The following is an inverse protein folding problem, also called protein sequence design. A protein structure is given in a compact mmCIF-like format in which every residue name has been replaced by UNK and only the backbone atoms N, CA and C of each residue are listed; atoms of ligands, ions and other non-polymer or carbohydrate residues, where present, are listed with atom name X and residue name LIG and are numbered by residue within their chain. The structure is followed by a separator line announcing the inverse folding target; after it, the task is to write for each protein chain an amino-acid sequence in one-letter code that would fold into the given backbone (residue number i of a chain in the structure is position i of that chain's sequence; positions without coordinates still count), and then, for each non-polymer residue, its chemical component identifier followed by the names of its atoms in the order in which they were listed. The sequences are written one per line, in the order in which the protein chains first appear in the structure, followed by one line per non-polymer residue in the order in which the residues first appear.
data_IF_599487650552
#
_entry.id   IF_599487650552
#
_cell.length_a   1.000
_cell.length_b   1.000
_cell.length_c   1.000
_cell.angle_alpha   90.00
_cell.angle_beta   90.00
_cell.angle_gamma   90.00
#
_symmetry.space_group_name_H-M   'P 1'
#
loop_
_entity.id
_entity.type
_entity.pdbx_description
1 polymer ?
#
# COMPACT_ATOMS: atom_id res chain seq x y z
N UNK A 1 -0.53 -1.64 23.75
CA UNK A 1 -0.35 -1.33 22.48
C UNK A 1 -0.18 0.29 22.04
N UNK A 2 1.22 0.83 21.77
CA UNK A 2 0.90 2.67 21.95
C UNK A 2 0.59 2.61 20.48
N UNK A 3 0.23 4.42 20.41
CA UNK A 3 -0.54 4.56 19.39
C UNK A 3 0.05 4.40 18.34
N UNK A 4 1.43 4.78 18.29
CA UNK A 4 2.22 4.64 17.30
C UNK A 4 1.98 3.48 16.29
N UNK A 5 2.24 2.97 17.52
CA UNK A 5 2.19 1.18 16.78
C UNK A 5 0.86 0.78 16.17
N UNK A 6 -0.37 0.83 16.84
CA UNK A 6 -1.85 0.81 16.06
C UNK A 6 -1.95 1.42 14.93
N UNK A 7 -1.47 2.79 14.77
CA UNK A 7 -1.51 3.44 13.89
C UNK A 7 -1.13 2.82 12.92
N UNK A 8 0.52 1.90 12.71
CA UNK A 8 1.06 1.43 11.98
C UNK A 8 0.61 0.27 10.99
N UNK A 9 0.18 -0.42 12.51
CA UNK A 9 -0.72 -1.75 11.71
C UNK A 9 -1.80 -1.59 11.16
N UNK A 10 -2.83 -0.76 11.80
CA UNK A 10 -4.17 -0.48 11.07
C UNK A 10 -3.68 0.21 9.74
N UNK A 11 -2.74 0.89 9.76
CA UNK A 11 -2.55 1.56 8.57
C UNK A 11 -1.92 1.17 7.91
N UNK A 12 -0.93 0.04 7.52
CA UNK A 12 -0.51 -1.20 7.44
C UNK A 12 -1.28 -2.15 6.18
N UNK A 13 -2.32 -2.38 7.06
CA UNK A 13 -3.52 -3.23 7.30
C UNK A 13 -4.39 -2.66 6.22
N UNK A 14 -4.66 -1.70 6.51
CA UNK A 14 -5.69 -0.67 5.16
C UNK A 14 -5.30 -0.31 4.21
N UNK A 15 -3.62 -0.06 3.74
CA UNK A 15 -2.64 -0.12 2.65
C UNK A 15 -2.55 -1.66 2.20
N UNK A 16 -2.40 -2.59 2.40
CA UNK A 16 -2.75 -3.90 2.03
C UNK A 16 -4.03 -4.63 1.56
N UNK A 17 -5.22 -4.01 2.09
CA UNK A 17 -6.26 -4.43 1.56
C UNK A 17 -6.60 -3.84 -0.01
N UNK A 18 -5.99 -2.38 0.20
CA UNK A 18 -6.23 -1.38 -0.99
C UNK A 18 -5.69 -1.72 -2.07
N UNK A 19 -3.84 -2.37 -1.94
CA UNK A 19 -3.26 -3.04 -3.16
C UNK A 19 -3.93 -3.93 -3.41
N UNK A 20 -4.39 -4.71 -2.15
CA UNK A 20 -5.29 -6.15 -2.47
C UNK A 20 -6.63 -5.71 -3.86
N UNK A 21 -7.29 -5.14 -3.14
CA UNK A 21 -8.45 -4.58 -4.63
C UNK A 21 -8.32 -4.39 -5.81
N UNK A 22 -7.12 -3.48 -5.69
CA UNK A 22 -6.40 -3.35 -7.00
C UNK A 22 -5.74 -4.06 -7.70
N UNK A 23 -4.94 -5.00 -7.18
CA UNK A 23 -4.49 -6.48 -7.85
C UNK A 23 -6.03 -7.13 -8.34
N UNK A 24 -6.89 -7.60 -7.78
CA UNK A 24 -8.47 -7.58 -7.75
C UNK A 24 -8.73 -7.15 -9.44
N UNK A 25 -9.15 -5.99 -9.19
CA UNK A 25 -9.42 -5.10 -10.36
C UNK A 25 -8.76 -5.72 -11.79
N UNK A 26 -7.52 -5.48 -11.60
CA UNK A 26 -6.88 -5.66 -12.70
C UNK A 26 -6.60 -6.61 -13.05
N UNK A 27 -6.86 -7.76 -12.66
CA UNK A 27 -6.82 -9.40 -12.51
C UNK A 27 -8.39 -9.64 -13.82
N UNK A 28 -9.05 -8.28 -12.95
CA UNK A 28 -10.78 -8.45 -13.77
C UNK A 28 -10.28 -8.44 -15.40
N UNK A 29 -9.01 -7.83 -15.40
CA UNK A 29 -8.80 -7.37 -17.22
C UNK A 29 -8.20 -8.31 -17.98
N UNK A 30 -7.71 -9.41 -17.04
CA UNK A 30 -7.19 -10.54 -17.43
C UNK A 30 -7.91 -11.42 -18.53
N UNK A 31 -6.94 -11.35 -20.22
CA UNK A 31 -7.99 -12.21 -21.10
C UNK A 31 -7.08 -13.68 -21.42
N UNK A 32 -8.23 -14.53 -20.96
CA UNK A 32 -7.41 -16.26 -20.95
C UNK A 32 -6.35 -16.39 -20.07
N UNK A 33 -6.45 -15.35 -18.94
CA UNK A 33 -5.57 -15.49 -17.39
C UNK A 33 -4.42 -15.14 -17.83
N UNK A 34 -4.02 -14.12 -18.78
CA UNK A 34 -3.06 -13.31 -18.74
C UNK A 34 -3.29 -11.85 -18.87
N UNK A 35 -2.98 -11.03 -17.88
CA UNK A 35 -2.69 -9.59 -18.24
C UNK A 35 -2.15 -9.51 -19.57
N UNK A 36 -2.90 -8.51 -20.41
CA UNK A 36 -1.92 -8.05 -21.90
C UNK A 36 -1.71 -6.65 -21.48
N UNK A 37 -0.31 -6.11 -22.09
CA UNK A 37 -0.02 -4.59 -22.08
C UNK A 37 -1.14 -3.95 -21.91
N UNK A 38 -2.46 -4.16 -23.39
CA UNK A 38 -3.69 -3.53 -23.82
C UNK A 38 -4.63 -3.06 -22.60
N UNK A 39 -4.63 -4.67 -21.86
CA UNK A 39 -5.68 -4.44 -21.03
C UNK A 39 -5.46 -4.08 -19.91
N UNK A 40 -4.08 -3.82 -19.56
CA UNK A 40 -4.03 -2.79 -18.37
C UNK A 40 -3.50 -1.40 -18.97
N UNK A 41 -3.42 -0.90 -20.08
CA UNK A 41 -3.50 0.31 -20.67
C UNK A 41 -4.10 1.16 -20.74
N UNK A 42 -6.00 0.56 -20.73
CA UNK A 42 -7.07 1.45 -20.43
C UNK A 42 -7.33 1.63 -18.82
N UNK A 43 -6.45 0.88 -18.05
CA UNK A 43 -6.48 1.32 -17.02
C UNK A 43 -5.05 2.47 -16.53
N UNK A 44 -4.65 2.86 -17.22
CA UNK A 44 -3.61 3.72 -16.70
C UNK A 44 -3.33 4.69 -15.86
N UNK A 45 -4.21 6.00 -16.56
CA UNK A 45 -5.37 6.89 -15.84
C UNK A 45 -6.14 6.87 -14.89
N UNK A 46 -6.56 5.72 -14.30
CA UNK A 46 -7.20 5.37 -13.30
C UNK A 46 -5.88 5.22 -12.28
N UNK A 47 -4.78 3.98 -12.59
CA UNK A 47 -4.18 3.52 -11.80
C UNK A 47 -3.11 5.18 -11.23
N UNK A 48 -2.66 5.88 -12.30
CA UNK A 48 -2.02 7.40 -12.00
C UNK A 48 -2.45 7.75 -11.05
N UNK A 49 -3.97 8.07 -11.30
CA UNK A 49 -4.87 8.86 -10.12
C UNK A 49 -4.67 8.18 -8.81
N UNK A 50 -4.77 7.00 -8.57
CA UNK A 50 -5.22 6.54 -7.22
C UNK A 50 -3.59 6.18 -6.57
N UNK A 51 -2.24 6.34 -7.63
CA UNK A 51 -1.54 6.29 -7.04
C UNK A 51 -1.05 7.65 -6.63
N UNK A 52 -1.04 9.15 -6.95
CA UNK A 52 -1.36 10.00 -6.75
C UNK A 52 -2.49 10.56 -5.01
N UNK A 53 -3.18 9.47 -4.62
CA UNK A 53 -4.03 9.54 -3.95
C UNK A 53 -3.64 9.02 -2.64
N UNK A 54 -2.78 7.58 -2.75
CA UNK A 54 -2.22 7.11 -1.87
C UNK A 54 -0.85 7.63 -1.74
N UNK A 55 -0.34 8.17 -2.43
CA UNK A 55 1.46 8.85 -2.17
C UNK A 55 1.33 9.37 -1.17
N UNK A 56 -0.06 10.60 -1.07
CA UNK A 56 -0.33 11.25 -0.11
C UNK A 56 -0.10 10.63 1.55
N UNK A 57 -0.81 9.52 1.49
CA UNK A 57 -1.17 8.56 2.77
C UNK A 57 0.12 7.73 3.12
N UNK A 58 0.66 6.97 2.05
CA UNK A 58 2.05 6.83 2.48
C UNK A 58 3.20 7.03 3.30
N UNK A 59 3.25 8.44 2.54
CA UNK A 59 4.59 9.10 2.99
C UNK A 59 4.66 9.66 4.60
N UNK A 60 3.42 10.06 5.22
CA UNK A 60 2.79 9.93 6.92
C UNK A 60 3.10 8.43 7.39
N UNK A 61 2.62 7.48 6.62
CA UNK A 61 2.60 6.22 7.17
C UNK A 61 3.73 5.50 7.28
N UNK A 62 4.53 5.90 6.20
CA UNK A 62 6.70 5.73 6.38
C UNK A 62 7.17 6.25 7.43
N UNK A 63 6.87 7.01 7.69
CA UNK A 63 6.92 7.72 9.12
C UNK A 63 7.07 8.09 10.26
N UNK A 64 5.85 6.89 10.39
CA UNK A 64 5.69 6.33 11.59
C UNK A 64 5.95 4.82 11.86
N UNK A 65 5.99 4.50 10.56
CA UNK A 65 6.95 2.83 10.07
C UNK A 65 8.33 2.81 11.01
N UNK A 66 8.92 4.42 10.42
CA UNK A 66 10.27 4.36 10.88
C UNK A 66 10.27 4.84 12.14
N UNK A 67 10.04 5.47 12.72
CA UNK A 67 9.65 5.52 14.33
C UNK A 67 8.92 4.62 14.81
N UNK A 68 8.52 3.38 14.49
CA UNK A 68 8.51 1.82 15.44
C UNK A 68 9.18 1.78 15.52
N UNK A 69 10.07 1.04 13.88
CA UNK A 69 11.08 0.73 13.71
C UNK A 69 12.48 1.26 14.53
N UNK A 70 12.79 2.21 14.47
CA UNK A 70 13.99 2.67 15.62
C UNK A 70 13.08 2.71 17.04
N UNK A 71 12.47 2.53 17.11
CA UNK A 71 12.12 2.75 18.59
C UNK A 71 12.23 0.60 19.20
N UNK A 72 11.90 -0.21 18.30
CA UNK A 72 12.16 -1.69 18.16
C UNK A 72 13.43 -1.61 18.09
N UNK A 73 14.15 -1.27 17.25
CA UNK A 73 16.01 -1.09 17.37
C UNK A 73 16.51 -0.62 19.11
N UNK A 74 15.88 0.03 19.10
CA UNK A 74 16.57 0.86 20.51
C UNK A 74 16.32 -0.34 21.31
N UNK A 75 14.58 -0.83 21.64
CA UNK A 75 14.56 -1.84 22.86
C UNK A 75 15.29 -3.35 22.46
N UNK A 76 15.91 -3.34 21.56
CA UNK A 76 16.70 -4.54 20.81
C UNK A 76 17.81 -4.74 21.63
N UNK A 77 18.66 -3.58 21.70
CA UNK A 77 19.93 -3.09 20.93
C UNK A 77 20.31 -2.54 22.57
N UNK A 78 19.58 -2.41 22.92
CA UNK A 78 19.53 -1.51 24.58
C UNK A 78 18.53 -1.94 25.78
#
# INVERSE_FOLDING_TARGET
MDLLTRLFLYGGAALAAIFLMVALMTLSHSTNGQLTVEGVSEMSDAMQSFYELIRWFVYPWMAVALAVFVRFLYRTFK
#
